data_IF_576773849184
#
_entry.id   IF_576773849184
#
_cell.length_a   1.000
_cell.length_b   1.000
_cell.length_c   1.000
_cell.angle_alpha   90.00
_cell.angle_beta   90.00
_cell.angle_gamma   90.00
#
_symmetry.space_group_name_H-M   'P 1'
#
loop_
_entity.id
_entity.type
_entity.pdbx_description
1 polymer ?
#
# COMPACT_ATOMS: atom_id res chain seq x y z
N UNK A 1 -3.00 -46.81 10.77
CA UNK A 1 -3.63 -46.50 9.62
C UNK A 1 -3.92 -44.81 9.84
N UNK A 2 -2.75 -44.27 9.22
CA UNK A 2 -2.27 -43.18 9.15
C UNK A 2 -2.99 -42.02 8.30
N UNK A 3 -3.58 -41.02 8.67
CA UNK A 3 -4.08 -39.75 7.63
C UNK A 3 -3.71 -38.84 7.08
N UNK A 4 -2.06 -39.36 7.01
CA UNK A 4 -0.53 -38.39 6.26
C UNK A 4 -0.51 -38.75 4.76
N UNK A 5 -1.48 -39.20 4.38
CA UNK A 5 -0.55 -39.86 3.36
C UNK A 5 -1.14 -39.40 1.56
N UNK A 6 -2.22 -38.24 1.96
CA UNK A 6 -3.27 -37.68 1.11
C UNK A 6 -1.92 -36.05 0.50
N UNK A 7 -0.94 -35.62 1.07
CA UNK A 7 -0.15 -35.19 0.89
C UNK A 7 1.44 -35.71 0.16
N UNK A 8 0.98 -35.83 -1.18
CA UNK A 8 2.38 -36.13 -1.76
C UNK A 8 3.24 -35.41 -2.36
N UNK A 9 3.78 -34.95 -1.06
CA UNK A 9 5.28 -34.76 -1.07
C UNK A 9 6.26 -35.86 -1.40
N UNK A 10 6.34 -35.84 -2.85
CA UNK A 10 7.60 -36.22 -3.96
C UNK A 10 7.15 -36.26 -4.89
N UNK A 11 7.71 -35.10 -5.49
CA UNK A 11 7.76 -34.67 -7.23
C UNK A 11 8.99 -33.60 -7.05
N UNK A 12 9.99 -34.20 -7.98
CA UNK A 12 11.31 -33.64 -8.14
C UNK A 12 10.70 -31.78 -8.30
N UNK A 13 11.72 -30.95 -7.91
CA UNK A 13 11.80 -29.38 -7.72
C UNK A 13 12.01 -29.39 -9.57
N UNK A 14 11.05 -29.05 -9.79
CA UNK A 14 11.36 -28.36 -11.40
C UNK A 14 11.45 -27.06 -11.49
N UNK A 15 12.29 -26.44 -12.39
CA UNK A 15 13.07 -25.05 -12.28
C UNK A 15 11.64 -24.11 -12.16
N UNK A 16 11.22 -23.47 -11.28
CA UNK A 16 10.22 -22.08 -11.08
C UNK A 16 10.17 -21.60 -12.37
N UNK A 17 8.93 -21.21 -12.89
CA UNK A 17 8.96 -20.28 -14.01
C UNK A 17 9.55 -18.87 -13.10
N UNK A 18 9.55 -17.78 -13.73
CA UNK A 18 9.97 -16.21 -13.36
C UNK A 18 8.63 -16.15 -12.87
N UNK A 19 8.35 -16.15 -11.37
CA UNK A 19 7.81 -15.45 -10.92
C UNK A 19 7.30 -14.07 -11.14
N UNK A 20 5.83 -13.80 -12.56
CA UNK A 20 5.87 -12.53 -12.15
C UNK A 20 5.80 -11.30 -11.92
N UNK A 21 6.74 -10.48 -11.85
CA UNK A 21 6.88 -9.57 -11.16
C UNK A 21 5.22 -8.67 -10.20
N UNK A 22 5.59 -7.87 -9.34
CA UNK A 22 3.99 -7.26 -8.92
C UNK A 22 3.46 -6.20 -10.08
N UNK A 23 2.23 -6.56 -9.78
CA UNK A 23 1.59 -6.20 -11.34
C UNK A 23 1.89 -4.64 -10.89
N UNK A 24 2.37 -4.16 -12.82
CA UNK A 24 2.59 -3.14 -12.94
C UNK A 24 1.20 -1.75 -13.04
N UNK A 25 1.60 -0.53 -12.89
CA UNK A 25 0.07 0.34 -12.67
C UNK A 25 -0.35 -0.01 -13.93
N UNK A 26 0.02 -0.13 -15.26
CA UNK A 26 -0.21 0.00 -16.12
C UNK A 26 -1.45 -1.41 -16.19
N UNK A 27 -1.21 -2.59 -16.09
CA UNK A 27 -1.72 -3.70 -15.93
C UNK A 27 -2.40 -3.86 -14.70
N UNK A 28 -3.00 -2.56 -13.99
CA UNK A 28 -3.82 -2.84 -13.27
C UNK A 28 -4.78 -1.53 -13.81
N UNK A 29 -4.49 -1.05 -14.89
CA UNK A 29 -5.67 -0.23 -15.72
C UNK A 29 -6.09 -1.00 -16.29
N UNK A 30 -5.55 -1.74 -17.42
CA UNK A 30 -5.98 -2.96 -18.16
C UNK A 30 -6.66 -3.99 -16.90
N UNK A 31 -6.71 -4.16 -16.13
CA UNK A 31 -7.57 -5.01 -15.34
C UNK A 31 -9.08 -4.39 -14.80
N UNK A 32 -8.86 -3.17 -14.62
CA UNK A 32 -9.81 -2.49 -14.49
C UNK A 32 -10.87 -2.30 -15.53
N UNK A 33 -10.27 -1.93 -16.87
CA UNK A 33 -10.62 -2.26 -18.33
C UNK A 33 -11.50 -3.27 -18.31
N UNK A 34 -11.01 -4.07 -18.37
CA UNK A 34 -11.32 -5.65 -18.47
C UNK A 34 -12.53 -5.99 -17.69
N UNK A 35 -12.87 -5.85 -16.12
CA UNK A 35 -13.57 -6.00 -15.33
C UNK A 35 -14.91 -4.77 -15.85
N UNK A 36 -15.05 -3.79 -16.26
CA UNK A 36 -15.96 -3.01 -16.35
C UNK A 36 -16.56 -3.27 -17.96
N UNK A 37 -15.65 -4.04 -18.75
CA UNK A 37 -16.30 -4.77 -19.87
C UNK A 37 -17.10 -5.57 -19.98
N UNK A 38 -16.34 -6.95 -18.95
CA UNK A 38 -17.29 -8.34 -18.30
C UNK A 38 -18.25 -7.94 -18.06
N UNK A 39 -18.36 -6.80 -17.01
CA UNK A 39 -19.86 -6.00 -16.83
C UNK A 39 -20.88 -5.85 -17.54
N UNK A 40 -20.55 -5.25 -18.65
CA UNK A 40 -20.88 -4.78 -19.97
C UNK A 40 -21.43 -6.18 -20.80
N UNK A 41 -20.89 -7.06 -20.76
CA UNK A 41 -21.23 -7.97 -22.03
C UNK A 41 -21.55 -8.97 -20.71
N UNK A 42 -22.01 -9.10 -19.25
CA UNK A 42 -22.73 -9.94 -18.96
C UNK A 42 -24.20 -8.91 -18.41
N UNK A 43 -24.16 -8.21 -19.02
CA UNK A 43 -25.56 -6.76 -18.69
C UNK A 43 -25.61 -7.00 -17.33
N UNK A 44 -25.10 -6.59 -16.95
CA UNK A 44 -25.31 -6.38 -15.39
C UNK A 44 -26.40 -5.32 -14.84
N UNK A 45 -27.21 -5.49 -13.86
CA UNK A 45 -28.00 -4.45 -14.18
C UNK A 45 -27.15 -2.69 -13.94
N UNK A 46 -28.24 -1.65 -14.30
CA UNK A 46 -27.72 -0.07 -14.21
C UNK A 46 -26.83 0.23 -12.95
N UNK A 47 -27.93 -0.47 -11.64
CA UNK A 47 -27.44 -0.03 -10.80
C UNK A 47 -26.11 -0.19 -9.92
N UNK A 48 -25.82 -1.75 -10.65
CA UNK A 48 -24.18 -2.40 -10.05
C UNK A 48 -23.59 -2.09 -11.34
N UNK A 49 -23.62 -1.05 -12.53
CA UNK A 49 -22.78 -1.15 -13.23
C UNK A 49 -22.37 0.78 -12.62
N UNK A 50 -23.23 1.70 -12.15
CA UNK A 50 -22.88 2.74 -11.76
C UNK A 50 -22.02 2.54 -10.53
N UNK A 51 -21.96 1.85 -9.71
CA UNK A 51 -21.36 2.08 -8.58
C UNK A 51 -20.05 1.09 -9.20
N UNK A 52 -19.91 0.19 -9.66
CA UNK A 52 -18.42 -0.67 -10.16
C UNK A 52 -18.19 0.48 -11.27
N UNK A 53 -18.50 1.44 -12.20
CA UNK A 53 -17.75 2.65 -12.36
C UNK A 53 -17.21 3.54 -11.55
N UNK A 54 -18.40 3.63 -10.06
CA UNK A 54 -17.45 5.07 -9.37
C UNK A 54 -16.20 4.14 -8.49
N UNK A 55 -16.52 3.02 -8.20
CA UNK A 55 -15.10 1.92 -7.36
C UNK A 55 -13.89 2.44 -8.22
N UNK A 56 -13.94 1.96 -9.50
CA UNK A 56 -12.54 1.79 -10.40
C UNK A 56 -12.29 3.20 -11.23
N UNK A 57 -13.44 4.15 -10.89
CA UNK A 57 -12.96 5.52 -10.90
C UNK A 57 -12.24 5.88 -10.10
N UNK A 58 -12.58 5.90 -8.33
CA UNK A 58 -11.87 6.36 -7.84
C UNK A 58 -10.35 5.34 -7.45
N UNK A 59 -10.36 4.16 -8.02
CA UNK A 59 -9.18 3.61 -7.98
C UNK A 59 -8.14 3.68 -8.93
N UNK A 60 -8.44 4.70 -10.38
CA UNK A 60 -7.68 5.21 -11.27
C UNK A 60 -7.39 6.60 -10.94
N UNK A 61 -8.16 7.37 -10.16
CA UNK A 61 -7.14 8.38 -9.44
C UNK A 61 -6.55 8.21 -8.50
N UNK A 62 -6.50 7.10 -7.47
CA UNK A 62 -5.34 6.71 -6.65
C UNK A 62 -4.11 6.07 -7.32
N UNK A 63 -4.05 5.26 -8.15
CA UNK A 63 -3.15 4.43 -8.91
C UNK A 63 -1.49 5.55 -9.28
N UNK A 64 -1.36 6.75 -9.45
CA UNK A 64 -0.51 7.46 -10.51
C UNK A 64 -0.07 7.73 -8.80
N UNK A 65 -0.73 8.44 -8.09
CA UNK A 65 -0.18 8.68 -6.49
C UNK A 65 0.59 7.22 -5.41
N UNK A 66 -0.26 6.45 -5.92
CA UNK A 66 0.97 5.14 -5.19
C UNK A 66 2.25 4.75 -6.09
N UNK A 67 2.39 4.92 -7.01
CA UNK A 67 3.92 4.87 -7.89
C UNK A 67 4.65 5.84 -7.11
N UNK A 68 4.15 7.00 -6.60
CA UNK A 68 5.34 7.85 -6.08
C UNK A 68 5.22 7.55 -4.40
N UNK A 69 4.34 7.24 -3.94
CA UNK A 69 4.19 6.18 -2.51
C UNK A 69 5.23 5.08 -1.95
N UNK A 70 4.65 4.23 -3.11
CA UNK A 70 5.38 2.91 -3.23
C UNK A 70 4.16 1.73 -3.36
N UNK A 71 4.03 1.25 -3.75
CA UNK A 71 3.03 -0.19 -4.42
C UNK A 71 3.40 -1.18 -3.09
N UNK A 72 4.38 -1.37 -2.25
CA UNK A 72 4.48 -2.03 -1.32
C UNK A 72 3.53 -1.21 0.22
N UNK A 73 3.04 -0.53 0.48
CA UNK A 73 2.59 0.54 1.42
C UNK A 73 1.15 -0.35 2.00
N UNK A 74 0.58 -0.45 2.86
CA UNK A 74 -0.65 -0.81 2.96
C UNK A 74 -1.98 -0.32 2.22
N UNK A 75 -2.18 0.85 1.86
CA UNK A 75 -2.72 1.52 0.98
C UNK A 75 -2.45 1.08 -0.98
N UNK A 76 -0.92 0.78 -1.44
CA UNK A 76 -1.01 0.32 -2.36
C UNK A 76 -1.17 -1.49 -2.41
N UNK A 77 -1.72 -2.06 -1.26
CA UNK A 77 -2.08 -2.99 -1.61
C UNK A 77 -3.33 -2.97 -1.62
N UNK A 78 -3.93 -1.98 -0.73
CA UNK A 78 -5.57 -2.32 -0.85
C UNK A 78 -6.29 -1.87 -2.06
N UNK A 79 -5.18 -1.16 -3.01
CA UNK A 79 -5.79 -0.69 -4.12
C UNK A 79 -5.60 -1.88 -5.28
N UNK A 80 -4.24 -2.41 -5.40
CA UNK A 80 -3.88 -3.53 -6.35
C UNK A 80 -5.09 -4.76 -5.72
N UNK A 81 -5.33 -5.19 -4.86
CA UNK A 81 -6.20 -6.11 -4.48
C UNK A 81 -7.50 -6.05 -4.63
N UNK A 82 -8.36 -4.52 -4.38
CA UNK A 82 -9.42 -4.29 -5.51
C UNK A 82 -9.38 -4.62 -6.91
N UNK A 83 -8.33 -4.34 -7.74
CA UNK A 83 -8.70 -4.40 -8.80
C UNK A 83 -8.08 -5.65 -9.23
N UNK A 84 -7.57 -7.13 -8.59
CA UNK A 84 -7.11 -7.68 -9.13
C UNK A 84 -7.71 -8.78 -8.48
N UNK A 85 -8.46 -8.77 -7.17
CA UNK A 85 -9.29 -10.59 -6.50
C UNK A 85 -10.56 -9.92 -6.15
N UNK A 86 -10.63 -8.38 -5.64
CA UNK A 86 -12.07 -8.03 -4.86
C UNK A 86 -13.18 -7.97 -5.89
N UNK A 87 -12.78 -7.00 -6.82
CA UNK A 87 -14.22 -6.78 -8.07
C UNK A 87 -13.93 -7.98 -9.39
N UNK A 88 -12.81 -8.53 -9.71
CA UNK A 88 -13.15 -9.55 -10.51
C UNK A 88 -14.11 -10.59 -9.94
N UNK A 89 -14.00 -11.04 -8.42
CA UNK A 89 -14.48 -12.58 -7.80
C UNK A 89 -15.79 -11.78 -7.46
N UNK A 90 -16.43 -10.65 -6.99
CA UNK A 90 -17.74 -9.67 -7.06
C UNK A 90 -18.11 -9.85 -8.35
N UNK A 91 -17.90 -9.55 -9.24
CA UNK A 91 -18.62 -9.63 -10.59
C UNK A 91 -18.51 -11.02 -11.09
N UNK A 92 -17.66 -11.70 -10.99
CA UNK A 92 -17.57 -13.23 -11.24
C UNK A 92 -18.73 -13.92 -10.50
N UNK A 93 -18.61 -13.91 -9.75
CA UNK A 93 -19.57 -14.40 -8.41
C UNK A 93 -21.10 -14.07 -9.13
N UNK A 94 -21.20 -12.89 -9.20
CA UNK A 94 -22.64 -12.74 -9.76
C UNK A 94 -22.87 -13.27 -10.98
N UNK A 95 -22.11 -13.22 -12.27
CA UNK A 95 -22.39 -13.27 -13.15
C UNK A 95 -22.76 -14.96 -13.77
N UNK A 96 -22.10 -15.83 -12.80
CA UNK A 96 -22.47 -16.84 -12.46
C UNK A 96 -23.77 -17.65 -12.21
N UNK A 97 -24.03 -16.59 -11.96
CA UNK A 97 -25.72 -16.92 -11.73
C UNK A 97 -26.46 -16.47 -12.52
N UNK A 98 -27.77 -17.59 -13.05
CA UNK A 98 -28.97 -17.23 -14.29
C UNK A 98 -29.31 -15.83 -13.88
N UNK A 99 -29.25 -15.09 -14.91
CA UNK A 99 -29.88 -13.91 -14.31
C UNK A 99 -30.87 -13.34 -13.02
N UNK A 100 -32.53 -14.10 -13.81
CA UNK A 100 -33.61 -14.53 -13.68
C UNK A 100 -33.55 -14.95 -11.89
N UNK A 101 -32.41 -15.62 -11.65
CA UNK A 101 -32.53 -16.37 -10.51
C UNK A 101 -31.50 -15.12 -9.70
N UNK A 102 -30.47 -14.23 -10.24
CA UNK A 102 -29.92 -13.35 -9.44
C UNK A 102 -30.18 -12.05 -8.92
N UNK A 103 -31.87 -11.66 -9.56
CA UNK A 103 -32.06 -10.11 -9.58
C UNK A 103 -33.33 -10.73 -8.90
N UNK A 104 -34.01 -12.10 -8.62
CA UNK A 104 -35.18 -11.81 -7.78
C UNK A 104 -35.31 -12.60 -6.42
N UNK A 105 -34.21 -13.56 -6.47
CA UNK A 105 -34.48 -14.57 -5.46
C UNK A 105 -33.67 -14.37 -4.54
N UNK A 106 -34.54 -14.62 -2.64
CA UNK A 106 -33.04 -13.89 -1.86
C UNK A 106 -32.28 -15.09 -1.41
N UNK A 107 -31.30 -14.85 -0.94
CA UNK A 107 -30.01 -15.73 -0.85
C UNK A 107 -29.75 -15.81 0.29
N UNK A 108 -29.83 -14.70 0.93
CA UNK A 108 -29.07 -14.36 2.75
C UNK A 108 -29.78 -12.79 3.23
N UNK A 109 -30.28 -13.10 4.29
CA UNK A 109 -31.24 -11.94 5.04
C UNK A 109 -32.16 -11.78 4.66
N UNK A 110 -33.00 -12.03 3.47
CA UNK A 110 -33.83 -11.93 2.66
C UNK A 110 -33.45 -10.78 1.38
N UNK A 111 -32.39 -10.86 1.22
CA UNK A 111 -31.40 -10.20 -0.05
C UNK A 111 -31.53 -10.71 -0.99
N UNK A 112 -31.75 -10.22 -1.94
CA UNK A 112 -31.10 -10.81 -3.37
C UNK A 112 -29.32 -10.55 -3.92
N UNK A 113 -28.78 -12.14 -4.82
CA UNK A 113 -27.34 -11.64 -5.44
C UNK A 113 -27.51 -10.18 -5.66
N UNK A 114 -28.19 -9.34 -6.68
CA UNK A 114 -28.08 -7.91 -6.67
C UNK A 114 -27.84 -7.34 -5.90
N UNK A 115 -28.66 -7.15 -4.89
CA UNK A 115 -28.43 -6.18 -3.60
C UNK A 115 -27.44 -6.97 -2.74
N UNK A 116 -26.82 -8.00 -2.55
CA UNK A 116 -25.41 -8.08 -1.90
C UNK A 116 -24.57 -7.59 -2.62
N UNK A 117 -24.57 -7.79 -4.07
CA UNK A 117 -23.71 -7.05 -4.86
C UNK A 117 -23.50 -5.62 -4.42
N UNK A 118 -24.68 -4.94 -4.49
CA UNK A 118 -24.67 -3.67 -4.22
C UNK A 118 -24.14 -3.17 -3.16
N UNK A 119 -24.43 -3.80 -2.17
CA UNK A 119 -23.75 -3.67 -0.56
C UNK A 119 -22.03 -3.43 -1.06
N UNK A 120 -21.50 -5.06 -1.23
CA UNK A 120 -20.00 -5.18 -1.27
C UNK A 120 -19.54 -3.91 -2.18
N UNK A 121 -19.89 -3.73 -3.66
CA UNK A 121 -19.24 -2.10 -4.18
C UNK A 121 -19.51 -1.14 -3.56
N UNK A 122 -20.47 -0.62 -2.90
CA UNK A 122 -20.51 0.67 -2.20
C UNK A 122 -19.76 0.59 -0.99
N UNK A 123 -19.66 -0.73 0.08
CA UNK A 123 -18.37 -0.83 0.85
C UNK A 123 -16.77 -1.14 0.10
N UNK A 124 -16.97 -0.95 -0.93
CA UNK A 124 -15.69 -0.73 -1.73
C UNK A 124 -15.37 0.04 -2.11
N UNK A 125 -16.41 1.12 -2.15
CA UNK A 125 -16.36 2.62 -2.80
C UNK A 125 -15.58 3.60 -1.70
N UNK A 126 -16.53 3.32 -0.46
CA UNK A 126 -16.27 3.96 0.78
C UNK A 126 -14.89 3.82 1.00
N UNK A 127 -14.43 2.77 1.01
CA UNK A 127 -12.86 1.87 1.65
C UNK A 127 -12.27 2.86 0.81
N UNK A 128 -12.17 3.00 -0.98
CA UNK A 128 -11.49 3.52 -1.41
C UNK A 128 -11.18 5.26 -1.63
N UNK A 129 -12.13 5.33 -0.99
CA UNK A 129 -12.49 6.64 -0.88
C UNK A 129 -12.03 7.45 0.33
N UNK A 130 -11.61 6.36 1.46
CA UNK A 130 -10.75 6.88 2.76
C UNK A 130 -9.21 6.30 2.33
N UNK A 131 -8.60 5.38 1.34
CA UNK A 131 -7.60 5.43 0.49
C UNK A 131 -6.96 6.53 -0.02
N UNK A 132 -7.91 7.04 -0.61
CA UNK A 132 -7.97 8.23 -1.87
C UNK A 132 -7.49 9.57 -0.93
N UNK A 133 -8.58 9.97 0.11
CA UNK A 133 -7.82 10.91 1.34
C UNK A 133 -6.96 10.82 1.96
N UNK A 134 -6.54 9.30 2.23
CA UNK A 134 -5.15 9.05 2.84
C UNK A 134 -4.22 9.03 2.15
N UNK A 135 -3.95 8.70 0.71
CA UNK A 135 -3.20 9.40 -0.15
C UNK A 135 -2.77 10.72 -0.31
N UNK A 136 -3.79 11.58 -0.27
CA UNK A 136 -3.90 12.99 -0.83
C UNK A 136 -3.11 13.78 0.55
N UNK A 137 -3.48 13.35 1.85
CA UNK A 137 -2.86 13.76 2.90
C UNK A 137 -1.44 13.87 2.98
N UNK A 138 -0.61 12.54 2.89
CA UNK A 138 0.50 12.11 2.67
C UNK A 138 1.35 13.26 1.88
N UNK A 139 0.56 13.40 0.39
CA UNK A 139 1.44 14.27 -0.42
C UNK A 139 1.25 15.43 -0.26
N UNK A 140 0.36 15.71 0.56
CA UNK A 140 -0.07 17.29 1.52
C UNK A 140 1.09 17.27 2.57
N UNK A 141 1.19 16.79 3.56
CA UNK A 141 2.59 16.13 4.61
C UNK A 141 3.65 16.85 3.38
N UNK A 142 4.23 15.20 2.78
CA UNK A 142 5.29 15.74 2.30
C UNK A 142 5.86 17.23 1.53
N UNK A 143 4.68 18.05 0.98
CA UNK A 143 4.55 19.45 0.81
C UNK A 143 5.38 20.47 1.34
N UNK A 144 4.81 20.44 3.01
CA UNK A 144 4.72 21.07 4.17
C UNK A 144 6.24 21.03 4.26
N UNK A 145 6.63 19.22 4.40
CA UNK A 145 8.32 19.13 4.78
C UNK A 145 9.27 19.91 4.00
N UNK A 146 8.98 19.61 2.54
CA UNK A 146 9.83 20.17 1.52
C UNK A 146 10.12 21.64 2.29
N UNK A 147 8.88 22.47 2.60
CA UNK A 147 9.00 23.67 2.54
C UNK A 147 9.52 24.45 4.01
N UNK A 148 9.37 23.42 4.81
CA UNK A 148 10.25 23.39 6.66
C UNK A 148 11.32 23.31 5.88
N UNK A 149 12.34 22.28 4.94
CA UNK A 149 13.19 22.11 4.60
C UNK A 149 14.17 23.64 3.96
N UNK A 150 13.20 23.69 2.70
CA UNK A 150 13.83 25.33 2.06
C UNK A 150 14.06 26.14 2.91
N UNK A 151 13.16 26.57 3.92
CA UNK A 151 12.67 27.60 5.12
C UNK A 151 14.32 27.01 5.61
N UNK A 152 14.70 25.92 6.33
CA UNK A 152 15.75 25.92 7.23
C UNK A 152 17.40 26.35 6.44
N UNK A 153 16.99 25.47 5.32
CA UNK A 153 18.19 25.37 4.50
C UNK A 153 18.22 27.07 3.57
N UNK A 154 17.86 27.90 3.15
CA UNK A 154 17.71 29.03 2.82
C UNK A 154 17.53 30.47 3.62
N UNK A 155 16.48 30.21 4.44
CA UNK A 155 16.24 31.42 5.69
C UNK A 155 17.23 31.26 6.35
N UNK A 156 18.33 31.20 6.80
CA UNK A 156 19.34 31.12 7.67
C UNK A 156 20.71 31.65 6.45
N UNK A 157 20.45 31.64 4.82
CA UNK A 157 21.33 32.52 4.09
C UNK A 157 20.85 33.43 4.23
N UNK A 158 19.97 34.24 4.13
CA UNK A 158 19.26 35.60 3.69
C UNK A 158 19.75 36.55 5.47
N UNK A 159 20.07 36.16 6.39
CA UNK A 159 20.32 36.11 8.06
C UNK A 159 22.23 36.64 7.64
N UNK A 160 22.63 36.21 6.72
CA UNK A 160 24.16 36.38 6.92
C UNK A 160 24.77 37.85 6.36
N UNK A 161 25.21 38.57 7.03
CA UNK A 161 25.68 39.95 6.46
C UNK A 161 26.71 40.76 7.28
N UNK A 162 27.14 40.49 8.59
CA UNK A 162 28.21 41.36 9.17
C UNK A 162 29.67 40.22 8.61
N UNK A 163 29.96 40.74 7.56
CA UNK A 163 31.34 40.97 7.00
C UNK A 163 32.42 40.88 7.57
N UNK A 164 32.60 40.79 8.94
CA UNK A 164 33.82 41.35 9.53
C UNK A 164 35.19 41.36 9.01
N UNK A 165 35.26 42.28 7.72
CA UNK A 165 37.08 42.27 7.02
C UNK A 165 37.64 42.71 8.40
N UNK A 166 38.10 42.44 9.42
CA UNK A 166 39.04 42.85 9.97
C UNK A 166 40.52 42.21 9.78
N UNK A 167 41.05 42.91 8.69
CA UNK A 167 42.62 42.42 8.43
C UNK A 167 43.15 41.44 9.58
N UNK A 168 43.16 40.49 9.95
CA UNK A 168 44.30 39.62 10.73
C UNK A 168 44.24 38.48 10.48
N UNK A 169 45.16 38.19 9.45
CA UNK A 169 46.19 36.71 8.94
C UNK A 169 47.08 37.15 10.05
N UNK A 170 46.83 36.03 11.20
CA UNK A 170 48.10 35.23 11.69
C UNK A 170 48.16 34.79 12.99
N UNK A 171 47.79 33.33 13.03
CA UNK A 171 48.03 32.96 14.51
C UNK A 171 47.85 31.30 14.18
N UNK A 172 49.08 30.52 13.21
CA UNK A 172 49.98 29.80 14.11
C UNK A 172 49.61 28.61 14.99
N UNK A 173 49.77 27.72 13.92
CA UNK A 173 49.34 26.03 14.80
C UNK A 173 50.19 26.14 15.97
N UNK A 174 50.41 25.04 16.78
CA UNK A 174 51.41 23.98 17.38
C UNK A 174 50.53 22.63 17.64
N UNK A 175 51.49 22.08 17.31
CA UNK A 175 51.35 20.03 17.23
C UNK A 175 51.72 20.59 18.99
N UNK A 176 50.82 19.00 20.09
CA UNK A 176 51.56 17.64 20.02
C UNK A 176 51.00 16.66 20.49
N UNK A 177 51.61 15.43 20.40
CA UNK A 177 51.53 14.38 20.80
C UNK A 177 50.42 12.95 20.77
N UNK A 178 50.89 11.75 20.59
CA UNK A 178 50.48 10.64 20.27
C UNK A 178 50.91 9.83 21.39
N UNK A 179 49.88 9.51 22.38
CA UNK A 179 50.02 8.22 22.80
C UNK A 179 48.68 7.76 23.38
N UNK A 180 49.08 6.41 22.60
CA UNK A 180 49.23 4.83 23.03
C UNK A 180 48.31 4.81 24.55
N UNK A 181 47.29 3.73 24.54
CA UNK A 181 47.12 2.37 25.17
C UNK A 181 46.61 2.76 26.24
N UNK A 182 45.16 2.17 26.31
CA UNK A 182 44.24 1.30 27.48
C UNK A 182 43.21 1.23 27.30
N UNK A 183 42.87 -0.39 26.28
CA UNK A 183 42.20 -1.09 26.91
C UNK A 183 42.53 -2.05 28.38
N UNK A 184 41.21 -1.99 29.45
CA UNK A 184 40.74 -3.24 29.76
C UNK A 184 39.12 -3.50 29.66
N UNK A 185 38.48 -4.36 29.53
CA UNK A 185 37.13 -5.15 29.71
C UNK A 185 36.70 -4.94 31.61
N UNK A 186 35.13 -4.66 31.15
CA UNK A 186 34.58 -5.16 32.38
C UNK A 186 33.08 -5.37 31.97
N UNK A 187 32.89 -6.84 31.31
CA UNK A 187 31.40 -7.62 31.96
C UNK A 187 31.94 -7.90 33.27
N UNK A 188 31.21 -8.51 34.42
CA UNK A 188 29.64 -8.85 33.79
C UNK A 188 29.12 -8.64 35.23
N UNK A 189 27.42 -8.72 34.92
CA UNK A 189 26.49 -8.79 35.29
C UNK A 189 25.12 -8.69 35.55
N UNK A 190 24.79 -9.58 35.31
CA UNK A 190 22.54 -9.53 35.94
C UNK A 190 22.63 -10.42 37.04
N UNK A 191 21.32 -9.36 37.34
CA UNK A 191 20.73 -10.63 38.19
C UNK A 191 18.88 -10.17 38.15
N UNK A 192 18.03 -11.30 37.69
CA UNK A 192 16.54 -11.31 37.52
C UNK A 192 15.84 -10.33 38.45
N UNK A 193 14.26 -10.26 38.62
CA UNK A 193 13.41 -11.31 37.84
C UNK A 193 12.34 -10.67 37.40
N UNK A 194 11.24 -11.53 36.85
CA UNK A 194 9.75 -11.82 37.06
C UNK A 194 9.18 -13.24 35.99
N UNK A 195 8.48 -14.04 37.35
CA UNK A 195 7.71 -15.01 37.09
C UNK A 195 6.53 -14.42 36.75
N UNK A 196 5.44 -14.64 35.37
CA UNK A 196 4.03 -15.42 35.20
C UNK A 196 3.46 -16.01 36.08
N UNK A 197 2.14 -15.55 36.41
CA UNK A 197 1.04 -16.18 37.27
C UNK A 197 0.21 -17.04 36.33
N UNK A 198 -0.34 -18.39 36.97
CA UNK A 198 -0.81 -19.31 36.55
C UNK A 198 -2.25 -18.77 35.44
#
# INVERSE_FOLDING_TARGET
MGIRSWFGLDKPEAPEPPRPGPPTTEQLLAALDAIEQQARDGKVPGVVLSRLLRVTGIVRQTLPRLATLGLGSAQGFSVMATATDYLPVAIGNYLRLPRDWADSRPIAGGKSSVMLLVDQLDLLGTTMDKVYDAVCRADAEAIIVHGAFLEQKFGQASTGGVLGLGPDAVQAAPPPSSTASSTPSSTPTSPSPLAPPE
#
